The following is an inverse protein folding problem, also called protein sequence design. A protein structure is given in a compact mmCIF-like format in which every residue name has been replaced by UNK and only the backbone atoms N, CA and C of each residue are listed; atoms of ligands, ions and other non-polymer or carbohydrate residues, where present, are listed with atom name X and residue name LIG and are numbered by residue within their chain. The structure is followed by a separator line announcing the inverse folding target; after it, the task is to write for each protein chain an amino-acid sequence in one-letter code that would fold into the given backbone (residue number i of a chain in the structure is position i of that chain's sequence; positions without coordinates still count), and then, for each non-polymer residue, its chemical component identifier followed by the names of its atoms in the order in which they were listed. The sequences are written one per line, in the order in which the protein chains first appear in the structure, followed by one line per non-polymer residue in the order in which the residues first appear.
data_IF_788302036783
#
_entry.id   IF_788302036783
#
_cell.length_a   1.000
_cell.length_b   1.000
_cell.length_c   1.000
_cell.angle_alpha   90.00
_cell.angle_beta   90.00
_cell.angle_gamma   90.00
#
_symmetry.space_group_name_H-M   'P 1'
#
loop_
_entity.id
_entity.type
_entity.pdbx_description
1 polymer ?
#
# COMPACT_ATOMS: atom_id res chain seq x y z
N UNK A 1 -11.73 9.40 4.47
CA UNK A 1 -11.36 9.16 3.39
C UNK A 1 -11.46 8.95 2.22
N UNK A 2 -11.21 9.61 1.47
CA UNK A 2 -11.38 9.39 -0.18
C UNK A 2 -10.59 8.79 -1.21
N UNK A 3 -11.30 7.90 -1.62
CA UNK A 3 -10.07 7.04 -2.39
C UNK A 3 -10.48 7.05 -3.85
N UNK A 4 -9.51 7.51 -4.62
CA UNK A 4 -9.55 7.97 -6.00
C UNK A 4 -10.32 7.14 -7.12
N UNK A 5 -11.62 7.07 -7.60
CA UNK A 5 -11.89 6.11 -8.42
C UNK A 5 -11.33 5.80 -9.69
N UNK A 6 -10.13 6.07 -9.93
CA UNK A 6 -9.63 5.55 -11.68
C UNK A 6 -8.32 5.89 -11.82
N UNK A 7 -7.91 5.48 -10.28
CA UNK A 7 -6.32 5.53 -10.45
C UNK A 7 -6.10 4.81 -8.77
N UNK A 8 -7.02 4.06 -8.67
CA UNK A 8 -7.10 3.20 -7.32
C UNK A 8 -5.72 2.37 -6.77
N UNK A 9 -4.57 2.35 -7.15
CA UNK A 9 -3.74 1.17 -6.87
C UNK A 9 -2.70 1.94 -8.04
N UNK A 10 -1.58 2.73 -7.24
CA UNK A 10 -0.30 3.00 -7.49
C UNK A 10 0.82 2.29 -7.91
N UNK A 11 0.63 1.27 -7.48
CA UNK A 11 1.63 0.05 -7.15
C UNK A 11 1.43 -1.06 -6.62
N UNK A 12 1.98 -2.67 -6.78
CA UNK A 12 1.79 -3.89 -6.46
C UNK A 12 3.56 -4.19 -6.13
N UNK A 13 3.62 -4.23 -4.57
CA UNK A 13 5.19 -4.86 -4.59
C UNK A 13 4.88 -6.38 -3.95
N UNK A 14 5.43 -7.26 -4.79
CA UNK A 14 5.21 -8.57 -3.90
C UNK A 14 6.57 -9.11 -3.09
N UNK A 15 6.37 -9.67 -2.12
CA UNK A 15 7.37 -10.09 -1.35
C UNK A 15 8.07 -11.08 -2.27
N UNK A 16 9.71 -11.20 -1.70
CA UNK A 16 10.63 -12.28 -2.56
C UNK A 16 10.32 -13.74 -2.24
N UNK A 17 9.63 -13.66 -0.79
CA UNK A 17 9.10 -15.22 -0.53
C UNK A 17 7.94 -15.85 -2.01
N UNK A 18 7.25 -14.63 -2.75
CA UNK A 18 6.00 -14.52 -3.36
C UNK A 18 4.99 -14.96 -2.43
N UNK A 19 4.93 -14.75 -1.24
CA UNK A 19 3.37 -15.19 -0.10
C UNK A 19 2.86 -14.11 0.27
N UNK A 20 3.37 -12.23 -0.45
CA UNK A 20 2.57 -11.58 0.44
C UNK A 20 2.49 -10.21 -0.92
N UNK A 21 1.54 -9.65 -1.05
CA UNK A 21 1.29 -8.64 -1.84
C UNK A 21 0.97 -7.05 -0.99
N UNK A 22 1.68 -6.10 -1.72
CA UNK A 22 1.63 -5.19 -1.02
C UNK A 22 1.08 -4.17 -1.79
N UNK A 23 0.05 -3.57 -1.62
CA UNK A 23 -1.10 -3.26 -2.61
C UNK A 23 -0.79 -1.38 -2.28
N UNK A 24 -0.30 -0.68 -3.11
CA UNK A 24 -0.21 0.85 -2.49
C UNK A 24 -1.33 1.53 -2.87
N UNK A 25 -2.20 1.93 -2.30
CA UNK A 25 -3.42 2.51 -2.93
C UNK A 25 -2.86 4.33 -2.65
N UNK A 26 -3.40 5.71 -3.37
CA UNK A 26 -2.11 6.81 -3.09
C UNK A 26 -3.44 7.19 -2.44
N UNK A 27 -3.05 8.56 -1.29
CA UNK A 27 -4.03 9.44 -0.69
C UNK A 27 -3.44 11.00 -1.18
N UNK A 28 -4.87 11.51 -0.73
CA UNK A 28 -4.65 13.15 -1.53
C UNK A 28 -3.55 13.85 -0.87
N UNK A 29 -2.84 12.96 0.40
CA UNK A 29 -1.89 14.04 0.75
C UNK A 29 -0.17 12.98 -0.12
N UNK A 30 0.93 13.71 -0.59
CA UNK A 30 1.47 13.54 -1.29
C UNK A 30 2.40 12.60 -0.19
N UNK A 31 3.44 11.29 -1.11
CA UNK A 31 4.41 11.08 0.16
C UNK A 31 3.30 9.78 0.85
N UNK A 32 2.26 9.96 0.97
CA UNK A 32 1.18 8.54 1.97
C UNK A 32 0.31 8.19 1.16
N UNK A 33 0.57 6.56 1.24
CA UNK A 33 0.35 5.83 0.83
C UNK A 33 -0.72 4.71 2.18
N UNK A 34 -1.89 4.34 1.18
CA UNK A 34 -2.66 3.19 2.20
C UNK A 34 -2.21 1.88 1.95
N UNK A 35 -1.26 0.93 2.46
CA UNK A 35 -0.79 0.01 1.59
C UNK A 35 -2.10 -1.31 2.63
N UNK A 36 -2.54 -2.04 1.90
CA UNK A 36 -3.00 -3.26 1.69
C UNK A 36 -2.07 -4.59 1.24
N UNK A 37 -2.09 -5.31 2.67
CA UNK A 37 -1.47 -6.74 2.76
C UNK A 37 -2.17 -7.77 2.39
N UNK A 38 -2.02 -7.73 1.47
CA UNK A 38 -2.63 -9.88 1.06
C UNK A 38 -1.49 -10.88 0.94
N UNK A 39 -2.27 -12.11 1.93
CA UNK A 39 -1.51 -12.69 1.96
C UNK A 39 -2.39 -14.09 0.55
N UNK A 40 -0.96 -14.00 -0.06
CA UNK A 40 -1.28 -15.23 -1.44
C UNK A 40 -1.65 -16.51 -0.86
N UNK A 41 -1.20 -16.91 0.26
CA UNK A 41 -1.36 -18.16 0.46
C UNK A 41 -2.91 -18.83 1.29
N UNK A 42 -2.93 -17.50 2.02
CA UNK A 42 -4.61 -17.72 2.65
C UNK A 42 -5.62 -17.05 1.43
N UNK A 43 -5.38 -16.65 0.77
CA UNK A 43 -6.15 -15.68 -0.44
C UNK A 43 -6.88 -14.95 0.55
N UNK A 44 -6.58 -13.93 1.32
CA UNK A 44 -7.07 -13.01 2.14
C UNK A 44 -6.83 -12.22 2.43
N UNK A 45 -7.41 -10.74 3.25
CA UNK A 45 -6.34 -9.62 3.39
C UNK A 45 -5.75 -9.72 4.75
N UNK A 46 -4.82 -9.45 4.93
CA UNK A 46 -3.88 -10.08 6.06
C UNK A 46 -4.32 -8.87 7.47
N UNK A 47 -4.69 -7.54 6.23
CA UNK A 47 -5.04 -5.81 6.84
C UNK A 47 -4.39 -4.94 6.46
N UNK A 48 -4.21 -3.54 7.07
CA UNK A 48 -3.74 -2.63 5.86
C UNK A 48 -2.85 -1.69 6.67
N UNK A 49 -1.94 -0.83 6.79
CA UNK A 49 -1.59 0.36 7.35
C UNK A 49 -1.13 1.51 6.44
N UNK A 50 -1.13 2.66 7.19
CA UNK A 50 -0.66 4.02 6.39
C UNK A 50 1.19 3.86 6.80
N UNK A 51 1.54 4.30 5.17
CA UNK A 51 2.87 4.48 4.73
C UNK A 51 2.93 6.01 4.60
N UNK A 52 3.57 6.81 5.24
CA UNK A 52 4.13 8.18 5.14
C UNK A 52 5.65 7.91 4.89
N UNK A 53 6.08 8.08 3.82
CA UNK A 53 7.08 8.22 2.67
C UNK A 53 8.34 9.56 3.58
N UNK A 54 7.43 10.60 4.02
CA UNK A 54 8.06 12.25 4.85
C UNK A 54 8.76 11.50 5.85
N UNK A 55 7.93 10.66 6.31
CA UNK A 55 8.03 10.13 7.84
C UNK A 55 9.15 9.07 7.75
N UNK A 56 9.18 8.07 7.17
CA UNK A 56 9.82 7.08 7.41
C UNK A 56 11.24 7.04 6.96
N UNK A 57 11.03 8.05 5.70
CA UNK A 57 12.80 7.85 4.59
C UNK A 57 13.19 9.52 5.03
N UNK A 58 12.28 10.21 5.76
CA UNK A 58 12.91 11.97 5.83
C UNK A 58 12.73 12.50 4.31
N UNK A 59 12.29 12.26 3.89
CA UNK A 59 11.73 13.04 1.97
C UNK A 59 11.14 14.58 2.89
N UNK A 60 12.43 15.54 1.93
CA UNK A 60 12.04 16.84 2.42
C UNK A 60 11.09 17.42 1.37
#
# INVERSE_FOLDING_TARGET
MIVYDQELVEKVYRSCENTYDHVLLPTENQNTFIVIVIDLLAKNIRGHYILNLDREYELK
#
